data_IF_864542785463
#
_entry.id   IF_864542785463
#
_cell.length_a   1.000
_cell.length_b   1.000
_cell.length_c   1.000
_cell.angle_alpha   90.00
_cell.angle_beta   90.00
_cell.angle_gamma   90.00
#
_symmetry.space_group_name_H-M   'P 1'
#
loop_
_entity.id
_entity.type
_entity.pdbx_description
1 polymer ?
#
# COMPACT_ATOMS: atom_id res chain seq x y z
N UNK A 1 15.26 10.43 -2.47
CA UNK A 1 15.33 12.08 -2.56
C UNK A 1 14.52 12.32 -1.92
N UNK A 2 14.73 13.35 -1.32
CA UNK A 2 13.56 14.07 0.32
C UNK A 2 11.95 13.98 -0.52
N UNK A 3 11.63 14.78 0.20
CA UNK A 3 9.89 14.75 -0.04
C UNK A 3 9.78 15.68 -0.85
N UNK A 4 10.46 16.28 -0.61
CA UNK A 4 10.60 17.68 -2.18
C UNK A 4 10.60 17.16 -3.19
N UNK A 5 11.45 16.30 -3.83
CA UNK A 5 11.15 15.69 -5.31
C UNK A 5 10.12 14.96 -5.55
N UNK A 6 9.15 14.46 -4.72
CA UNK A 6 8.39 13.76 -4.60
C UNK A 6 7.27 14.56 -5.04
N UNK A 7 7.11 15.74 -3.92
CA UNK A 7 6.14 17.04 -3.95
C UNK A 7 5.93 17.49 -5.75
N UNK A 8 7.44 17.76 -5.76
CA UNK A 8 7.97 18.56 -7.61
C UNK A 8 7.26 17.82 -8.20
N UNK A 9 7.88 16.59 -8.41
CA UNK A 9 7.06 15.39 -9.58
C UNK A 9 5.90 15.59 -9.64
N UNK A 10 4.79 15.77 -8.30
CA UNK A 10 3.55 15.56 -8.56
C UNK A 10 2.96 16.62 -8.89
N UNK A 11 3.27 18.04 -8.41
CA UNK A 11 2.66 19.05 -9.02
C UNK A 11 2.83 19.50 -10.30
N UNK A 12 4.48 19.10 -10.90
CA UNK A 12 4.45 18.94 -12.20
C UNK A 12 3.79 18.16 -13.23
N UNK A 13 3.63 17.04 -12.70
CA UNK A 13 2.74 16.04 -13.69
C UNK A 13 1.14 16.56 -13.79
N UNK A 14 0.76 16.65 -12.42
CA UNK A 14 -0.58 17.51 -12.19
C UNK A 14 -0.50 18.71 -13.19
N UNK A 15 -0.02 19.54 -13.25
CA UNK A 15 0.00 21.07 -14.50
C UNK A 15 -0.25 20.31 -15.51
N UNK A 16 0.76 19.11 -16.10
CA UNK A 16 0.98 18.81 -16.96
C UNK A 16 -0.40 18.22 -17.75
N UNK A 17 -1.30 17.21 -16.92
CA UNK A 17 -2.80 16.88 -16.85
C UNK A 17 -3.59 17.53 -16.92
N UNK A 18 -3.87 18.61 -16.49
CA UNK A 18 -4.41 19.54 -16.49
C UNK A 18 -4.98 20.50 -17.79
N UNK A 19 -2.94 20.73 -18.36
CA UNK A 19 -3.20 21.18 -20.02
C UNK A 19 -3.84 20.24 -20.97
N UNK A 20 -3.45 19.43 -21.26
CA UNK A 20 -3.75 17.92 -21.67
C UNK A 20 -4.90 17.29 -21.68
N UNK A 21 -5.44 17.34 -20.25
CA UNK A 21 -7.37 17.41 -20.35
C UNK A 21 -7.46 18.05 -20.94
N UNK A 22 -7.98 19.20 -21.59
CA UNK A 22 -8.41 20.30 -22.29
C UNK A 22 -8.19 19.60 -24.11
N UNK A 23 -7.18 19.15 -24.13
CA UNK A 23 -7.10 18.55 -25.61
C UNK A 23 -7.17 17.37 -25.97
N UNK A 24 -7.09 16.30 -24.92
CA UNK A 24 -7.26 15.21 -25.04
C UNK A 24 -7.25 14.28 -23.79
N UNK A 25 -8.67 14.43 -23.22
CA UNK A 25 -8.95 13.28 -22.12
C UNK A 25 -7.87 11.79 -21.74
N UNK A 26 -8.05 11.31 -22.83
CA UNK A 26 -7.38 9.83 -22.68
C UNK A 26 -5.66 9.83 -22.27
N UNK A 27 -5.16 10.89 -22.94
CA UNK A 27 -3.66 11.11 -23.00
C UNK A 27 -3.49 11.41 -21.63
N UNK A 28 -4.35 12.36 -21.12
CA UNK A 28 -4.02 12.98 -19.52
C UNK A 28 -4.20 12.13 -18.74
N UNK A 29 -5.24 11.05 -18.55
CA UNK A 29 -5.23 9.83 -17.91
C UNK A 29 -4.37 8.96 -17.72
N UNK A 30 -3.77 8.53 -18.96
CA UNK A 30 -2.27 7.76 -19.35
C UNK A 30 -1.12 8.46 -18.76
N UNK A 31 -0.90 9.56 -18.47
CA UNK A 31 0.22 10.39 -17.87
C UNK A 31 -0.19 10.72 -16.25
N UNK A 32 -1.30 10.41 -15.96
CA UNK A 32 -1.87 10.61 -14.31
C UNK A 32 -1.51 9.36 -14.07
N UNK A 33 -1.96 8.15 -14.84
CA UNK A 33 -1.41 6.30 -14.03
C UNK A 33 0.14 6.67 -14.07
N UNK A 34 0.91 6.76 -15.36
CA UNK A 34 2.31 6.99 -15.23
C UNK A 34 3.12 7.45 -14.11
N UNK A 35 2.32 9.10 -13.52
CA UNK A 35 3.25 9.74 -12.96
C UNK A 35 2.66 9.03 -11.19
N UNK A 36 1.31 8.77 -11.04
CA UNK A 36 0.65 8.06 -9.88
C UNK A 36 2.25 6.62 -9.59
N UNK A 37 2.05 5.48 -10.64
CA UNK A 37 2.97 4.57 -10.45
C UNK A 37 4.57 4.81 -10.39
N UNK A 38 5.02 6.31 -10.96
CA UNK A 38 6.81 6.56 -10.54
C UNK A 38 6.45 7.02 -9.28
N UNK A 39 5.32 7.80 -8.66
CA UNK A 39 5.14 8.24 -7.31
C UNK A 39 5.44 6.99 -6.61
N UNK A 40 4.33 6.21 -6.29
CA UNK A 40 4.34 4.63 -5.61
C UNK A 40 5.44 4.13 -5.82
N UNK A 41 6.51 3.56 -6.34
CA UNK A 41 7.68 3.28 -6.77
C UNK A 41 8.88 4.15 -5.85
N UNK A 42 8.40 5.30 -6.40
CA UNK A 42 9.51 5.95 -5.70
C UNK A 42 9.47 6.04 -3.85
N UNK A 43 7.98 6.00 -3.14
CA UNK A 43 7.80 5.75 -1.81
C UNK A 43 8.03 4.57 -1.30
N UNK A 44 7.56 3.35 -2.61
CA UNK A 44 8.11 1.91 -1.74
C UNK A 44 9.62 1.89 -1.72
N UNK A 45 10.89 2.42 -2.57
CA UNK A 45 11.98 2.49 -2.45
C UNK A 45 12.58 2.93 -0.97
N UNK A 46 11.84 4.07 -0.32
CA UNK A 46 12.27 4.38 1.28
C UNK A 46 11.70 3.70 2.01
N UNK A 47 10.60 2.48 1.73
CA UNK A 47 9.94 2.16 2.69
C UNK A 47 10.52 0.81 2.92
N UNK A 48 11.30 0.37 1.87
CA UNK A 48 11.86 -1.04 1.68
C UNK A 48 13.14 -1.50 2.90
N UNK A 49 14.33 -0.12 2.72
CA UNK A 49 14.91 -0.36 4.14
C UNK A 49 14.21 -0.33 5.39
N UNK A 50 13.69 0.59 5.85
CA UNK A 50 12.92 0.80 6.93
C UNK A 50 12.11 -1.06 7.33
N UNK A 51 11.60 -1.76 6.34
CA UNK A 51 11.45 -3.07 6.61
C UNK A 51 12.47 -3.54 6.89
N UNK A 52 13.15 -3.65 5.91
CA UNK A 52 14.30 -4.39 6.01
C UNK A 52 15.19 -4.55 7.72
N UNK A 53 15.07 -3.74 8.02
CA UNK A 53 15.29 -3.30 9.32
C UNK A 53 14.53 -3.67 10.94
N UNK A 54 13.13 -3.34 10.82
CA UNK A 54 11.87 -3.88 11.06
C UNK A 54 12.34 -5.65 11.32
N UNK A 55 12.49 -6.22 9.82
CA UNK A 55 12.90 -7.74 9.96
C UNK A 55 14.13 -7.56 10.80
N UNK A 56 15.30 -7.45 10.47
CA UNK A 56 16.42 -7.71 11.59
C UNK A 56 16.15 -7.43 13.01
N UNK A 57 14.87 -6.33 13.64
CA UNK A 57 14.81 -6.33 15.00
C UNK A 57 13.76 -7.65 15.33
N UNK A 58 12.84 -8.20 14.33
CA UNK A 58 12.11 -8.98 14.49
C UNK A 58 13.08 -10.78 14.80
N UNK A 59 13.91 -10.97 13.58
CA UNK A 59 15.24 -11.91 13.72
C UNK A 59 15.75 -12.32 15.60
N UNK A 60 16.19 -10.51 15.65
CA UNK A 60 17.02 -10.17 16.92
C UNK A 60 15.87 -10.38 18.28
N UNK A 61 14.67 -10.52 18.50
CA UNK A 61 14.04 -10.38 19.28
C UNK A 61 13.14 -12.38 19.43
N UNK A 62 13.56 -12.70 18.35
CA UNK A 62 12.99 -14.39 18.13
C UNK A 62 11.57 -14.31 17.73
N UNK A 63 10.80 -13.28 17.14
CA UNK A 63 9.79 -13.36 16.74
C UNK A 63 9.92 -14.29 15.17
N UNK A 64 8.70 -14.92 15.39
CA UNK A 64 8.41 -15.84 13.69
C UNK A 64 8.63 -14.77 12.19
N UNK A 65 9.34 -15.12 11.54
CA UNK A 65 9.51 -14.83 10.33
C UNK A 65 8.32 -14.67 9.95
N UNK A 66 7.13 -15.40 10.12
CA UNK A 66 5.80 -15.57 9.49
C UNK A 66 4.90 -14.12 9.74
N UNK A 67 5.54 -13.44 10.78
CA UNK A 67 4.60 -12.30 11.08
C UNK A 67 5.43 -10.65 10.31
N UNK A 68 6.92 -11.15 10.17
CA UNK A 68 7.40 -10.18 9.24
C UNK A 68 6.80 -10.02 7.50
N UNK A 69 6.50 -11.64 7.53
CA UNK A 69 5.33 -11.61 5.91
C UNK A 69 4.74 -11.48 5.55
N UNK A 70 3.59 -11.28 6.77
CA UNK A 70 1.89 -10.89 6.53
C UNK A 70 2.41 -9.15 6.81
N UNK A 71 3.26 -8.82 7.97
CA UNK A 71 3.52 -7.40 7.72
C UNK A 71 2.94 -6.36 6.01
N UNK A 72 4.61 -7.72 5.66
CA UNK A 72 5.05 -6.97 4.29
C UNK A 72 3.81 -7.39 3.10
N UNK A 73 2.95 -8.35 3.56
CA UNK A 73 1.76 -8.73 2.26
C UNK A 73 0.68 -7.42 2.50
N UNK A 74 0.71 -7.32 3.68
CA UNK A 74 -0.21 -6.09 4.09
C UNK A 74 -0.26 -5.50 3.57
N UNK A 75 1.01 -4.57 3.86
CA UNK A 75 1.38 -3.16 3.47
C UNK A 75 1.27 -3.04 1.57
N UNK A 76 1.83 -4.42 1.03
CA UNK A 76 1.83 -4.45 -0.55
C UNK A 76 0.10 -4.78 -0.96
N UNK A 77 -0.45 -5.44 -0.24
CA UNK A 77 -1.78 -4.92 -0.64
C UNK A 77 -2.54 -3.84 -0.76
N UNK A 78 -2.67 -3.15 0.75
CA UNK A 78 -2.51 -1.54 1.05
C UNK A 78 -2.21 -0.63 -0.31
N UNK A 79 -0.93 -0.14 -0.26
CA UNK A 79 -0.38 0.24 -1.64
C UNK A 79 -0.94 -0.19 -2.87
N UNK A 80 -1.06 -1.22 -3.46
CA UNK A 80 -1.89 -2.28 -4.65
C UNK A 80 -3.30 -1.45 -4.89
N UNK A 81 -4.01 -1.32 -3.86
CA UNK A 81 -5.29 -1.27 -3.68
C UNK A 81 -5.52 -0.04 -3.73
N UNK A 82 -4.65 1.06 -3.12
CA UNK A 82 -5.16 2.74 -2.58
C UNK A 82 -4.47 3.08 -4.06
N UNK A 83 -3.67 2.79 -5.22
CA UNK A 83 -2.94 3.09 -6.29
C UNK A 83 -4.43 3.08 -7.42
N UNK A 84 -4.64 1.41 -7.38
CA UNK A 84 -6.11 1.11 -8.03
C UNK A 84 -7.04 1.76 -7.76
N UNK A 85 -7.64 2.39 -7.02
CA UNK A 85 -8.33 3.09 -6.89
C UNK A 85 -8.41 4.31 -6.81
N UNK A 86 -7.22 4.95 -6.66
CA UNK A 86 -6.83 6.18 -7.11
C UNK A 86 -6.49 6.32 -8.54
N UNK A 87 -6.26 5.89 -9.67
CA UNK A 87 -6.58 5.43 -10.75
C UNK A 87 -7.94 5.67 -11.32
N UNK A 88 -8.77 4.47 -10.36
CA UNK A 88 -10.16 4.99 -10.81
C UNK A 88 -11.21 6.20 -10.44
N UNK A 89 -10.11 6.52 -9.85
CA UNK A 89 -11.12 7.83 -9.69
C UNK A 89 -10.70 9.13 -10.98
N UNK A 90 -9.35 8.94 -10.87
CA UNK A 90 -8.64 9.76 -12.06
C UNK A 90 -9.66 9.77 -13.14
N UNK A 91 -10.28 8.40 -13.40
CA UNK A 91 -11.09 8.26 -14.22
C UNK A 91 -12.19 8.66 -14.38
N UNK A 92 -12.76 9.15 -13.60
CA UNK A 92 -14.38 9.74 -12.42
C UNK A 92 -15.33 8.26 -11.82
N UNK A 93 -14.14 7.35 -12.35
CA UNK A 93 -15.29 6.48 -11.94
C UNK A 93 -15.28 6.00 -9.95
N UNK A 94 -15.57 7.14 -9.24
CA UNK A 94 -15.55 6.40 -7.80
C UNK A 94 -15.69 5.35 -7.05
N UNK A 95 -17.16 5.09 -7.76
CA UNK A 95 -18.12 4.08 -7.42
C UNK A 95 -17.20 2.61 -7.08
N UNK A 96 -16.44 2.64 -8.48
CA UNK A 96 -15.31 1.55 -8.84
C UNK A 96 -14.31 1.54 -7.98
N UNK A 97 -13.24 2.66 -7.55
CA UNK A 97 -12.58 2.98 -6.71
C UNK A 97 -13.25 2.83 -5.43
N UNK A 98 -14.22 2.45 -4.77
CA UNK A 98 -15.17 2.27 -3.57
C UNK A 98 -14.87 0.88 -3.75
N UNK A 99 -15.36 0.34 -4.66
CA UNK A 99 -15.05 -1.23 -4.74
C UNK A 99 -13.77 -2.30 -4.58
N UNK A 100 -12.76 -1.48 -4.81
CA UNK A 100 -11.75 -1.88 -5.14
C UNK A 100 -11.09 -1.28 -3.82
N UNK A 101 -11.35 -0.50 -2.95
CA UNK A 101 -10.79 0.05 -1.23
C UNK A 101 -11.39 -1.23 -0.53
N UNK A 102 -12.64 -1.74 -0.88
CA UNK A 102 -13.16 -2.64 -0.01
C UNK A 102 -12.57 -3.92 -0.18
N UNK A 103 -12.14 -4.40 -1.65
CA UNK A 103 -11.86 -5.58 -1.69
C UNK A 103 -9.92 -5.63 -1.10
N UNK A 104 -8.93 -4.64 -0.67
CA UNK A 104 -8.42 -4.46 -0.24
C UNK A 104 -8.32 -4.32 1.15
N UNK A 105 -9.19 -3.78 1.54
CA UNK A 105 -9.58 -4.03 3.34
C UNK A 105 -9.95 -5.33 3.53
N UNK A 106 -10.83 -6.28 2.90
CA UNK A 106 -11.21 -7.43 2.62
C UNK A 106 -9.87 -8.53 3.00
N UNK A 107 -9.18 -8.25 1.84
CA UNK A 107 -7.54 -9.17 2.32
C UNK A 107 -7.04 -8.76 2.99
N UNK A 108 -6.71 -7.50 3.67
CA UNK A 108 -6.02 -7.38 4.61
C UNK A 108 -6.35 -8.24 6.18
N UNK A 109 -8.00 -8.36 6.15
CA UNK A 109 -8.70 -8.51 7.17
C UNK A 109 -8.83 -10.39 7.47
N UNK A 110 -8.17 -11.20 5.80
CA UNK A 110 -8.26 -11.98 5.74
C UNK A 110 -6.90 -12.31 6.43
N UNK A 111 -5.58 -11.62 6.06
CA UNK A 111 -4.27 -11.75 6.34
C UNK A 111 -4.05 -11.77 8.07
N UNK A 112 -5.20 -11.18 8.65
CA UNK A 112 -5.05 -10.80 10.06
C UNK A 112 -5.47 -12.14 10.94
N UNK A 113 -6.31 -12.72 10.17
CA UNK A 113 -6.82 -14.22 10.73
C UNK A 113 -5.73 -15.26 11.45
N UNK A 114 -4.59 -15.18 10.84
CA UNK A 114 -3.70 -16.01 11.20
C UNK A 114 -2.60 -15.54 12.09
N UNK A 115 -2.69 -14.21 12.72
CA UNK A 115 -2.72 -13.65 13.85
C UNK A 115 -3.29 -13.56 14.90
N UNK A 116 -4.31 -13.53 14.51
CA UNK A 116 -5.96 -13.77 15.92
C UNK A 116 -6.01 -15.32 16.02
N UNK A 117 -5.42 -16.15 15.23
CA UNK A 117 -5.37 -17.39 15.76
C UNK A 117 -4.68 -17.84 16.84
N UNK A 118 -2.93 -17.30 16.32
CA UNK A 118 -1.82 -17.56 16.90
C UNK A 118 -2.29 -16.77 18.77
N UNK A 119 -2.85 -15.70 18.84
CA UNK A 119 -2.95 -15.30 19.95
C UNK A 119 -4.17 -15.58 20.81
N UNK A 120 -4.88 -16.43 20.14
CA UNK A 120 -6.12 -17.21 20.81
C UNK A 120 -5.09 -18.25 21.42
N UNK A 121 -4.20 -18.91 20.58
CA UNK A 121 -3.85 -20.31 21.23
C UNK A 121 -3.09 -20.01 22.09
N UNK A 122 -1.82 -19.06 22.51
CA UNK A 122 -1.26 -18.43 23.25
C UNK A 122 -2.11 -18.10 24.31
N UNK A 123 -3.03 -17.56 24.37
CA UNK A 123 -3.70 -16.79 25.82
C UNK A 123 -4.65 -18.61 26.24
N UNK A 124 -5.15 -19.68 25.73
CA UNK A 124 -5.66 -20.78 25.83
C UNK A 124 -4.28 -21.63 26.75
N UNK A 125 -3.43 -21.84 25.88
CA UNK A 125 -2.19 -22.13 26.90
C UNK A 125 -1.72 -21.87 27.88
N UNK A 126 -2.28 -20.32 28.19
CA UNK A 126 -1.71 -19.67 29.84
C UNK A 126 -3.00 -20.46 30.61
N UNK A 127 -4.13 -20.40 30.41
CA UNK A 127 -5.15 -20.49 30.85
C UNK A 127 -4.70 -21.51 31.26
N UNK A 128 -4.74 -23.08 30.87
CA UNK A 128 -4.44 -24.10 30.79
C UNK A 128 -3.35 -24.62 31.63
N UNK A 129 -2.55 -23.83 31.71
CA UNK A 129 -0.79 -24.23 32.59
C UNK A 129 -1.18 -23.79 33.75
N UNK A 130 -2.10 -22.91 33.93
CA UNK A 130 -2.23 -22.23 35.94
C UNK A 130 -3.63 -22.80 36.69
#
# INVERSE_FOLDING_TARGET
>A
MTLFGILGIALLSLAIILLLRRQNAEQALALGIAAGVLITLQILKNVLPAISELMSLFQSAGIKAEFGAILIKTLGVSFLTQFAADACRDSGESSLAAKVELAGRVEILIFALPLFQQIAAIAASLITSG
#
